data_IF_842591128153
#
_entry.id   IF_842591128153
#
_cell.length_a   1.000
_cell.length_b   1.000
_cell.length_c   1.000
_cell.angle_alpha   90.00
_cell.angle_beta   90.00
_cell.angle_gamma   90.00
#
_symmetry.space_group_name_H-M   'P 1'
#
loop_
_entity.id
_entity.type
_entity.pdbx_description
1 polymer ?
#
# COMPACT_ATOMS: atom_id res chain seq x y z
N UNK A 1 23.28 -37.01 59.05
CA UNK A 1 22.34 -38.09 58.27
C UNK A 1 20.89 -37.52 57.80
N UNK A 2 20.24 -36.41 58.67
CA UNK A 2 18.94 -35.77 58.35
C UNK A 2 19.40 -34.80 57.57
N UNK A 3 20.23 -33.84 57.59
CA UNK A 3 20.82 -33.13 56.36
C UNK A 3 21.22 -33.49 55.36
N UNK A 4 21.61 -34.67 54.95
CA UNK A 4 21.96 -35.10 53.81
C UNK A 4 20.31 -35.31 53.02
N UNK A 5 19.58 -36.51 53.81
CA UNK A 5 18.41 -36.83 53.62
C UNK A 5 17.36 -35.50 52.74
N UNK A 6 17.62 -34.51 53.49
CA UNK A 6 16.72 -33.41 53.29
C UNK A 6 17.21 -33.00 51.94
N UNK A 7 18.47 -32.53 51.70
CA UNK A 7 18.85 -31.91 50.35
C UNK A 7 18.46 -33.16 49.93
N UNK A 8 18.23 -34.25 49.91
CA UNK A 8 18.28 -35.26 48.27
C UNK A 8 16.80 -35.45 48.14
N UNK A 9 15.85 -35.34 48.94
CA UNK A 9 14.31 -34.97 49.16
C UNK A 9 14.09 -33.37 48.62
N UNK A 10 14.79 -32.34 48.88
CA UNK A 10 14.90 -31.46 47.53
C UNK A 10 14.69 -31.13 46.57
N UNK A 11 16.46 -32.15 45.62
CA UNK A 11 16.45 -32.47 44.79
C UNK A 11 15.79 -33.04 43.98
N UNK A 12 14.73 -35.01 44.43
CA UNK A 12 14.46 -35.27 43.45
C UNK A 12 12.86 -34.39 43.41
N UNK A 13 12.39 -33.53 44.50
CA UNK A 13 11.66 -32.43 44.26
C UNK A 13 11.31 -31.72 43.00
N UNK A 14 12.83 -31.16 42.83
CA UNK A 14 12.94 -29.88 41.86
C UNK A 14 12.91 -30.70 40.43
N UNK A 15 13.64 -32.28 40.53
CA UNK A 15 13.76 -33.06 39.29
C UNK A 15 12.17 -33.19 38.94
N UNK A 16 11.36 -33.89 39.58
CA UNK A 16 9.84 -33.65 39.40
C UNK A 16 9.67 -32.70 38.47
N UNK A 17 9.25 -31.51 39.33
CA UNK A 17 8.38 -30.25 38.93
C UNK A 17 9.49 -30.15 37.33
N UNK A 18 10.47 -30.45 37.21
CA UNK A 18 10.86 -30.19 36.06
C UNK A 18 10.62 -30.91 34.87
N UNK A 19 10.29 -31.66 35.18
CA UNK A 19 9.87 -32.94 34.00
C UNK A 19 8.25 -33.29 33.66
N UNK A 20 7.26 -32.39 35.02
CA UNK A 20 5.89 -31.76 34.53
C UNK A 20 5.99 -30.53 33.65
N UNK A 21 7.12 -29.99 33.23
CA UNK A 21 7.02 -28.70 32.64
C UNK A 21 7.43 -29.33 30.67
N UNK A 22 7.84 -30.08 30.71
CA UNK A 22 7.95 -30.49 29.40
C UNK A 22 7.14 -30.95 28.52
N UNK A 23 5.57 -31.17 28.96
CA UNK A 23 4.61 -31.43 27.88
C UNK A 23 3.70 -29.84 27.60
N UNK A 24 4.82 -29.74 26.76
CA UNK A 24 3.46 -28.26 25.86
C UNK A 24 3.20 -28.93 25.00
N UNK A 25 1.84 -29.32 24.79
CA UNK A 25 1.12 -29.82 23.65
C UNK A 25 1.54 -28.74 22.61
N UNK A 26 1.81 -29.21 21.17
CA UNK A 26 1.88 -28.60 20.17
C UNK A 26 0.51 -28.56 19.57
N UNK A 27 -0.52 -27.49 19.98
CA UNK A 27 -1.62 -27.25 19.27
C UNK A 27 -0.94 -27.00 17.93
N UNK A 28 -1.12 -27.33 16.96
CA UNK A 28 -1.46 -27.05 15.64
C UNK A 28 -2.49 -26.29 15.93
N UNK A 29 -1.87 -24.71 15.40
CA UNK A 29 -3.26 -24.05 15.21
C UNK A 29 -3.15 -24.01 13.96
N UNK A 30 -4.55 -24.32 13.28
CA UNK A 30 -4.69 -24.39 11.47
C UNK A 30 -5.11 -22.75 11.44
N UNK A 31 -4.04 -22.55 11.04
CA UNK A 31 -4.60 -20.69 11.22
C UNK A 31 -5.81 -21.36 9.30
N UNK A 32 -6.82 -20.72 9.86
CA UNK A 32 -8.12 -20.13 9.51
C UNK A 32 -7.83 -19.58 8.01
N UNK A 33 -7.43 -20.60 6.55
CA UNK A 33 -7.01 -20.25 5.31
C UNK A 33 -8.61 -19.56 4.76
N UNK A 34 -7.81 -18.52 4.48
CA UNK A 34 -9.26 -17.80 4.08
C UNK A 34 -9.35 -18.00 2.59
N UNK A 35 -10.80 -18.33 2.58
CA UNK A 35 -11.06 -19.51 1.44
C UNK A 35 -10.44 -18.32 0.09
N UNK A 36 -9.71 -19.16 -1.17
CA UNK A 36 -9.09 -18.31 -2.31
C UNK A 36 -10.16 -17.88 -3.07
N UNK A 37 -11.11 -18.76 -3.25
CA UNK A 37 -12.37 -18.22 -3.84
C UNK A 37 -13.57 -18.90 -3.59
N UNK A 38 -14.63 -18.55 -4.41
CA UNK A 38 -16.07 -20.05 -4.56
C UNK A 38 -15.85 -20.60 -5.46
N UNK A 39 -16.23 -21.67 -5.44
CA UNK A 39 -16.47 -23.10 -6.38
C UNK A 39 -16.69 -22.37 -7.53
N UNK A 40 -16.26 -22.89 -8.57
CA UNK A 40 -16.31 -22.44 -10.23
C UNK A 40 -15.37 -21.43 -10.51
N UNK A 41 -15.06 -20.15 -9.21
CA UNK A 41 -14.45 -18.86 -9.52
C UNK A 41 -12.69 -19.34 -10.00
N UNK A 42 -12.48 -18.31 -11.08
CA UNK A 42 -11.32 -18.56 -11.19
C UNK A 42 -9.80 -17.40 -10.10
N UNK A 43 -9.02 -18.58 -9.43
CA UNK A 43 -7.90 -17.78 -8.04
C UNK A 43 -7.08 -17.18 -8.10
N UNK A 44 -6.56 -16.92 -9.63
CA UNK A 44 -5.55 -16.52 -9.68
C UNK A 44 -5.66 -15.50 -11.27
N UNK A 45 -4.87 -14.45 -11.49
CA UNK A 45 -4.69 -13.63 -12.61
C UNK A 45 -2.95 -13.24 -12.24
N UNK A 46 -2.39 -14.19 -13.48
CA UNK A 46 -1.55 -14.15 -13.91
C UNK A 46 -0.32 -14.96 -12.48
N UNK A 47 0.19 -13.84 -11.61
CA UNK A 47 1.09 -14.28 -10.39
C UNK A 47 0.10 -13.96 -9.31
N UNK A 48 -0.95 -13.31 -9.35
CA UNK A 48 -1.16 -12.83 -8.29
C UNK A 48 -2.85 -13.76 -7.89
N UNK A 49 -2.67 -14.20 -6.37
CA UNK A 49 -3.78 -15.12 -5.86
C UNK A 49 -5.20 -14.10 -5.44
N UNK A 50 -6.21 -14.31 -6.13
CA UNK A 50 -7.77 -13.79 -5.88
C UNK A 50 -8.19 -13.94 -4.82
N UNK A 51 -8.03 -13.78 -3.87
CA UNK A 51 -9.02 -14.22 -3.01
C UNK A 51 -10.47 -13.96 -2.60
N UNK A 52 -11.32 -14.33 -2.34
CA UNK A 52 -12.66 -13.70 -1.56
C UNK A 52 -12.08 -12.54 -0.15
N UNK A 53 -12.57 -11.43 -0.53
CA UNK A 53 -14.13 -10.57 -1.10
C UNK A 53 -13.84 -10.33 -2.56
N UNK A 54 -12.62 -10.03 -2.93
CA UNK A 54 -12.22 -10.06 -4.42
C UNK A 54 -12.26 -11.04 -5.58
N UNK A 55 -12.44 -11.41 -6.87
CA UNK A 55 -13.01 -12.26 -7.42
C UNK A 55 -12.95 -11.55 -9.29
N UNK A 56 -12.83 -12.87 -10.49
CA UNK A 56 -12.47 -12.37 -11.32
C UNK A 56 -13.99 -12.47 -12.37
N UNK A 57 -14.32 -11.31 -12.49
CA UNK A 57 -15.62 -11.54 -13.84
C UNK A 57 -15.39 -12.27 -15.00
N UNK A 58 -16.64 -12.48 -15.43
CA UNK A 58 -18.18 -11.44 -15.66
C UNK A 58 -18.76 -12.51 -14.16
N UNK A 59 -18.70 -14.06 -13.81
CA UNK A 59 -19.43 -13.75 -13.19
C UNK A 59 -19.87 -13.42 -11.76
N UNK A 60 -20.91 -12.80 -11.53
CA UNK A 60 -20.76 -11.91 -10.43
C UNK A 60 -21.17 -12.73 -8.86
N UNK A 61 -21.38 -13.81 -8.98
CA UNK A 61 -21.28 -15.29 -8.03
C UNK A 61 -19.41 -14.75 -7.62
N UNK A 62 -18.77 -14.52 -8.42
CA UNK A 62 -17.03 -14.72 -7.85
C UNK A 62 -16.58 -13.68 -6.90
N UNK A 63 -17.38 -12.48 -7.44
CA UNK A 63 -16.82 -11.78 -6.06
C UNK A 63 -18.25 -10.54 -4.86
N UNK A 64 -17.72 -9.92 -4.19
CA UNK A 64 -18.54 -9.65 -3.06
C UNK A 64 -19.52 -8.46 -3.70
N UNK A 65 -18.77 -7.60 -3.95
CA UNK A 65 -19.87 -6.38 -4.93
C UNK A 65 -19.09 -6.33 -6.35
N UNK A 66 -19.35 -4.83 -6.47
CA UNK A 66 -18.76 -4.30 -8.14
C UNK A 66 -17.43 -3.63 -7.82
N UNK A 67 -17.17 -3.43 -6.66
CA UNK A 67 -15.76 -2.64 -6.57
C UNK A 67 -14.73 -3.68 -5.95
N UNK A 68 -15.19 -4.93 -5.65
CA UNK A 68 -13.84 -6.53 -5.42
C UNK A 68 -13.94 -6.69 -6.62
N UNK A 69 -14.75 -6.45 -8.02
CA UNK A 69 -14.09 -7.28 -8.98
C UNK A 69 -12.27 -6.80 -9.84
N UNK A 70 -11.98 -7.65 -10.09
CA UNK A 70 -11.20 -7.86 -10.79
C UNK A 70 -11.39 -8.41 -12.28
N UNK A 71 -10.59 -7.31 -13.00
CA UNK A 71 -10.48 -7.73 -14.63
C UNK A 71 -9.01 -7.75 -14.69
N UNK A 72 -8.93 -9.42 -15.46
CA UNK A 72 -7.63 -9.92 -15.82
C UNK A 72 -7.45 -9.95 -17.04
N UNK A 73 -6.27 -8.41 -17.19
CA UNK A 73 -6.13 -8.41 -18.49
C UNK A 73 -5.29 -8.86 -19.17
N UNK A 74 -5.73 -9.47 -20.28
CA UNK A 74 -4.78 -10.68 -21.40
C UNK A 74 -3.41 -9.63 -21.98
N UNK A 75 -2.21 -10.15 -21.80
CA UNK A 75 -1.19 -9.59 -22.37
C UNK A 75 -0.59 -10.55 -23.61
N UNK A 76 -0.41 -10.15 -24.71
CA UNK A 76 0.11 -10.63 -25.14
C UNK A 76 1.56 -11.08 -25.49
N UNK A 77 2.42 -10.62 -24.93
CA UNK A 77 3.50 -10.97 -24.90
C UNK A 77 4.32 -10.88 -23.31
N UNK A 78 3.27 -10.97 -22.00
CA UNK A 78 3.81 -11.07 -21.07
C UNK A 78 2.39 -11.85 -20.00
N UNK A 79 2.79 -12.24 -18.44
CA UNK A 79 1.70 -12.49 -17.49
C UNK A 79 0.31 -11.50 -17.47
N UNK A 80 -0.72 -12.36 -17.17
CA UNK A 80 -1.65 -11.37 -17.12
C UNK A 80 -1.72 -10.80 -15.92
N UNK A 81 -2.43 -9.32 -16.05
CA UNK A 81 -2.23 -8.32 -14.97
C UNK A 81 -3.56 -8.29 -14.25
N UNK A 82 -4.30 -8.43 -12.84
CA UNK A 82 -4.86 -7.97 -12.44
C UNK A 82 -5.22 -6.81 -12.11
N UNK A 83 -6.55 -6.02 -12.68
CA UNK A 83 -6.83 -4.48 -12.23
C UNK A 83 -8.21 -4.77 -11.69
N UNK A 84 -8.46 -3.28 -10.43
CA UNK A 84 -9.84 -3.36 -9.84
C UNK A 84 -10.55 -2.63 -11.15
N UNK A 85 -11.65 -3.25 -11.55
CA UNK A 85 -12.06 -2.84 -12.27
C UNK A 85 -12.80 -1.53 -12.34
N UNK A 86 -13.45 -1.31 -11.36
CA UNK A 86 -14.43 -0.42 -11.38
C UNK A 86 -13.93 1.15 -10.69
N UNK A 87 -12.61 0.78 -10.62
CA UNK A 87 -11.83 2.14 -10.09
C UNK A 87 -10.96 3.14 -11.69
N UNK A 88 -11.44 3.90 -11.62
CA UNK A 88 -11.04 5.30 -12.66
C UNK A 88 -9.84 6.26 -12.05
N UNK A 89 -9.12 6.25 -13.17
CA UNK A 89 -8.30 5.44 -13.90
C UNK A 89 -8.01 3.78 -13.41
N UNK A 90 -8.13 2.36 -14.06
CA UNK A 90 -8.02 0.98 -13.36
C UNK A 90 -6.71 1.16 -13.10
N UNK A 91 -6.65 0.54 -11.80
CA UNK A 91 -5.79 0.38 -10.71
C UNK A 91 -4.90 -1.72 -10.75
N UNK A 92 -3.89 -1.27 -11.11
CA UNK A 92 -3.38 -3.00 -11.52
C UNK A 92 -3.36 -3.00 -9.88
N UNK A 93 -3.32 -4.46 -9.88
CA UNK A 93 -3.36 -5.04 -8.45
C UNK A 93 -1.79 -5.77 -8.58
N UNK A 94 -1.18 -5.81 -7.52
CA UNK A 94 0.13 -5.96 -7.31
C UNK A 94 0.27 -7.32 -5.80
N UNK A 95 -0.73 -6.95 -4.88
CA UNK A 95 -0.73 -8.00 -3.88
C UNK A 95 -2.08 -7.87 -3.42
N UNK A 96 -2.99 -8.71 -2.66
CA UNK A 96 -3.88 -8.74 -1.99
C UNK A 96 -3.50 -10.00 -0.23
N UNK A 97 -3.72 -8.62 0.25
CA UNK A 97 -3.17 -9.07 2.19
C UNK A 97 -5.22 -9.31 2.26
N UNK A 98 -5.24 -10.39 3.28
CA UNK A 98 -6.58 -10.81 3.91
C UNK A 98 -6.61 -10.13 5.03
N UNK A 99 -5.38 -9.65 5.24
CA UNK A 99 -5.70 -8.93 7.10
C UNK A 99 -6.04 -7.45 6.58
N UNK A 100 -6.84 -7.10 5.49
CA UNK A 100 -6.93 -6.10 5.05
C UNK A 100 -6.58 -4.83 4.00
N UNK A 101 -5.07 -4.89 3.65
CA UNK A 101 -5.05 -4.62 2.65
C UNK A 101 -4.28 -5.05 1.09
N UNK A 102 -4.12 -4.09 0.20
CA UNK A 102 -4.36 -3.80 -0.84
C UNK A 102 -3.39 -3.23 -1.38
N UNK A 103 -2.15 -3.98 -2.32
CA UNK A 103 -0.89 -2.97 -2.81
C UNK A 103 -1.46 -3.14 -4.46
N UNK A 104 -1.60 -1.70 -4.92
CA UNK A 104 -1.77 -1.18 -6.20
C UNK A 104 -0.68 -0.35 -6.64
N UNK A 105 -0.67 -0.38 -8.30
CA UNK A 105 -0.11 0.76 -9.07
C UNK A 105 -0.61 2.04 -9.27
N UNK A 106 -0.93 3.32 -8.58
CA UNK A 106 -0.83 4.66 -8.70
C UNK A 106 -0.92 5.45 -9.39
N UNK A 107 -1.21 6.58 -10.16
CA UNK A 107 -0.74 7.38 -10.77
C UNK A 107 -0.05 8.66 -10.29
N UNK A 108 0.75 9.23 -10.88
CA UNK A 108 1.60 10.26 -10.31
C UNK A 108 0.50 11.26 -10.92
N UNK A 109 0.65 12.28 -10.21
CA UNK A 109 0.10 13.88 -10.76
C UNK A 109 1.31 14.72 -10.68
N UNK A 110 1.34 15.09 -12.42
CA UNK A 110 2.33 15.98 -13.29
C UNK A 110 2.07 17.32 -13.05
N UNK A 111 2.96 18.34 -12.95
CA UNK A 111 2.84 19.60 -12.69
C UNK A 111 3.13 20.56 -14.21
N UNK A 112 2.40 20.22 -15.12
CA UNK A 112 2.83 20.93 -16.65
C UNK A 112 2.63 22.22 -16.78
N UNK A 113 2.98 23.18 -17.34
CA UNK A 113 3.14 24.33 -17.62
C UNK A 113 2.02 25.51 -16.97
N UNK A 114 1.84 25.21 -15.59
CA UNK A 114 0.36 26.50 -15.19
C UNK A 114 -1.23 25.61 -15.76
N UNK A 115 -0.68 24.97 -16.69
CA UNK A 115 -2.03 23.70 -17.35
C UNK A 115 -1.76 22.41 -17.22
N UNK A 116 -2.41 21.51 -16.38
CA UNK A 116 -3.15 20.48 -16.16
C UNK A 116 -3.10 19.81 -17.11
N UNK A 117 -2.26 18.64 -17.27
CA UNK A 117 -2.72 17.51 -17.73
C UNK A 117 -2.51 16.50 -16.25
N UNK A 118 -3.88 16.03 -16.04
CA UNK A 118 -3.85 15.18 -14.97
C UNK A 118 -4.29 14.22 -14.88
N UNK A 119 -3.21 13.02 -14.70
CA UNK A 119 -3.44 11.43 -14.23
C UNK A 119 -3.89 11.59 -13.00
N UNK A 120 -4.95 11.68 -12.79
CA UNK A 120 -5.29 11.68 -10.94
C UNK A 120 -5.24 10.58 -10.55
N UNK A 121 -4.88 10.33 -9.19
CA UNK A 121 -5.38 9.01 -8.43
C UNK A 121 -6.96 8.88 -8.30
N UNK A 122 -7.23 7.51 -8.63
CA UNK A 122 -9.05 7.66 -8.67
C UNK A 122 -9.76 7.70 -7.27
N UNK A 123 -11.07 8.47 -7.70
CA UNK A 123 -11.72 8.50 -6.33
C UNK A 123 -12.33 7.23 -5.53
N UNK A 124 -11.49 6.94 -4.68
CA UNK A 124 -12.30 5.77 -3.99
C UNK A 124 -13.58 5.92 -2.84
N UNK A 125 -14.29 7.12 -2.84
CA UNK A 125 -15.21 8.40 -2.10
C UNK A 125 -16.29 6.92 -1.79
N UNK A 126 -16.92 6.45 -2.58
CA UNK A 126 -17.76 5.61 -2.86
C UNK A 126 -17.74 4.25 -2.31
N UNK A 127 -16.23 3.66 -2.50
CA UNK A 127 -15.96 2.25 -2.11
C UNK A 127 -15.16 1.90 -0.77
N UNK A 128 -15.14 1.04 -0.83
CA UNK A 128 -15.02 0.34 0.47
C UNK A 128 -13.16 0.50 0.78
N UNK A 129 -12.80 1.05 -0.51
CA UNK A 129 -10.78 1.64 -0.52
C UNK A 129 -10.66 2.58 -0.09
N UNK A 130 -9.40 3.00 1.42
CA UNK A 130 -8.93 4.34 1.56
C UNK A 130 -7.85 4.60 1.39
N UNK A 131 -6.84 5.10 0.93
CA UNK A 131 -5.15 5.09 0.94
C UNK A 131 -5.08 4.70 2.65
N UNK A 132 -4.08 4.27 2.67
CA UNK A 132 -3.55 3.44 4.19
C UNK A 132 -2.99 4.52 4.56
N UNK A 133 -3.67 5.38 5.85
CA UNK A 133 -3.07 6.13 6.79
C UNK A 133 -1.86 5.71 7.43
N UNK A 134 -1.39 4.37 7.76
CA UNK A 134 -0.15 3.64 8.46
C UNK A 134 1.08 4.39 7.86
N UNK A 135 1.40 4.92 8.78
CA UNK A 135 2.19 6.11 8.64
C UNK A 135 4.06 5.15 7.82
N UNK A 136 4.01 3.68 7.92
CA UNK A 136 4.94 2.69 7.60
C UNK A 136 4.43 2.54 5.76
N UNK A 137 3.22 2.28 5.40
CA UNK A 137 2.37 2.50 4.44
C UNK A 137 3.14 3.57 3.51
N UNK A 138 2.04 4.45 3.36
CA UNK A 138 2.15 5.50 2.27
C UNK A 138 2.51 6.69 2.46
N UNK A 139 3.66 7.52 1.78
CA UNK A 139 4.05 9.05 1.83
C UNK A 139 3.79 9.68 0.63
N UNK A 140 3.05 10.72 0.95
CA UNK A 140 2.97 11.95 -0.11
C UNK A 140 4.47 12.19 -0.26
N UNK A 141 5.04 12.29 -1.75
CA UNK A 141 6.31 12.70 -1.77
C UNK A 141 5.71 13.53 -2.51
N UNK A 142 6.78 14.94 -2.88
CA UNK A 142 6.22 15.50 -4.09
C UNK A 142 7.54 16.17 -4.47
N UNK A 143 8.36 15.83 -5.61
CA UNK A 143 9.29 16.07 -6.07
C UNK A 143 9.41 17.41 -7.03
N UNK A 144 9.08 18.91 -6.08
CA UNK A 144 9.04 20.27 -6.19
C UNK A 144 9.24 21.00 -5.34
N UNK A 145 9.88 22.37 -5.38
CA UNK A 145 10.22 23.36 -4.48
C UNK A 145 9.04 24.31 -4.26
N UNK A 146 9.01 25.20 -2.99
CA UNK A 146 7.71 25.29 -2.64
C UNK A 146 6.70 24.66 -1.32
N UNK A 147 5.38 25.39 -2.12
CA UNK A 147 4.86 24.65 -0.70
C UNK A 147 3.48 23.73 -1.70
N UNK A 148 3.83 22.05 -1.59
CA UNK A 148 3.11 21.11 -2.15
C UNK A 148 1.82 20.55 -1.81
N UNK A 149 0.40 21.37 -1.53
CA UNK A 149 -0.51 20.82 -0.85
C UNK A 149 -0.98 19.63 -1.61
N UNK A 150 -1.71 18.51 -0.26
CA UNK A 150 -2.75 18.24 -0.89
C UNK A 150 -3.75 18.33 0.08
N UNK A 151 -4.87 18.18 -1.18
CA UNK A 151 -5.77 18.74 -1.16
C UNK A 151 -7.09 17.54 -1.56
N UNK A 152 -8.58 17.82 -0.92
CA UNK A 152 -9.55 16.65 -0.81
C UNK A 152 -10.11 16.43 -2.53
N UNK A 153 -9.94 17.59 -3.56
CA UNK A 153 -10.67 17.72 -4.85
C UNK A 153 -10.26 19.23 -5.34
N UNK A 154 -9.90 18.96 -6.48
CA UNK A 154 -9.71 20.16 -7.66
C UNK A 154 -11.17 21.73 -7.19
N UNK A 155 -12.43 20.83 -6.77
CA UNK A 155 -13.44 21.36 -6.52
C UNK A 155 -13.66 21.94 -5.55
N UNK A 156 -13.33 21.45 -4.18
CA UNK A 156 -13.10 21.37 -2.88
C UNK A 156 -12.36 22.31 -2.25
N UNK A 157 -11.32 22.51 -3.07
CA UNK A 157 -9.54 23.12 -2.61
C UNK A 157 -9.26 23.28 -1.16
N UNK A 158 -9.73 22.32 -0.18
CA UNK A 158 -9.26 22.24 1.05
C UNK A 158 -8.17 21.60 1.02
N UNK A 159 -6.94 22.14 1.65
CA UNK A 159 -5.98 21.64 2.19
C UNK A 159 -6.21 21.13 2.95
N UNK A 160 -6.14 19.46 2.79
CA UNK A 160 -5.71 18.18 4.03
C UNK A 160 -4.62 18.21 4.88
N UNK A 161 -3.83 18.41 3.63
CA UNK A 161 -2.13 18.36 4.45
C UNK A 161 -1.20 19.20 3.63
N UNK A 162 0.11 18.82 3.68
CA UNK A 162 1.19 19.23 2.23
C UNK A 162 2.60 19.33 3.02
N UNK A 163 3.56 19.28 2.20
CA UNK A 163 4.88 19.63 2.87
C UNK A 163 5.38 20.81 1.98
N UNK A 164 6.75 21.79 2.76
CA UNK A 164 7.25 22.25 2.16
C UNK A 164 9.14 21.97 1.58
N UNK A 165 9.60 22.74 0.61
CA UNK A 165 10.72 22.18 0.46
C UNK A 165 11.44 23.54 -0.56
N UNK A 166 12.95 23.76 0.28
CA UNK A 166 13.47 24.64 -0.54
C UNK A 166 13.94 24.77 -2.11
N UNK A 167 13.24 25.85 -2.70
CA UNK A 167 14.14 25.40 -3.75
C UNK A 167 15.77 25.91 -3.80
N UNK A 168 16.46 25.37 -5.15
CA UNK A 168 17.97 25.30 -5.14
C UNK A 168 17.96 24.98 -6.74
N UNK A 169 18.72 26.00 -7.00
CA UNK A 169 18.86 26.07 -8.68
C UNK A 169 19.88 26.05 -9.12
N UNK A 170 20.99 25.74 -8.06
CA UNK A 170 22.20 25.37 -8.74
C UNK A 170 22.84 24.26 -9.65
N UNK A 171 22.80 24.75 -11.16
CA UNK A 171 22.43 23.70 -12.24
C UNK A 171 23.43 22.34 -12.08
N UNK A 172 24.61 22.51 -11.09
CA UNK A 172 25.02 21.04 -10.52
C UNK A 172 24.43 20.36 -9.45
N UNK A 173 23.52 21.05 -9.05
CA UNK A 173 22.60 20.39 -7.78
C UNK A 173 20.82 20.13 -8.29
N UNK A 174 20.56 20.56 -9.20
CA UNK A 174 19.28 19.93 -9.75
C UNK A 174 19.24 18.64 -10.27
N UNK A 175 20.43 18.16 -9.69
CA UNK A 175 20.50 16.25 -10.19
C UNK A 175 20.75 15.91 -8.96
N UNK A 176 20.67 16.66 -7.48
CA UNK A 176 20.75 16.39 -6.19
C UNK A 176 19.74 16.17 -5.53
N UNK A 177 18.19 15.58 -5.98
CA UNK A 177 17.43 15.09 -5.31
C UNK A 177 17.97 14.54 -3.97
N UNK A 178 18.56 14.82 -3.13
CA UNK A 178 18.47 13.90 -1.75
C UNK A 178 17.92 12.83 -1.90
N UNK A 179 18.42 11.72 -2.01
CA UNK A 179 17.80 10.14 -2.67
C UNK A 179 16.80 9.73 -1.56
N UNK A 180 16.33 10.42 -0.04
CA UNK A 180 15.07 10.40 0.59
C UNK A 180 14.70 11.52 0.81
N UNK A 181 14.54 12.64 0.38
CA UNK A 181 14.07 14.20 0.48
C UNK A 181 14.60 14.36 1.56
N UNK A 182 15.77 13.77 2.41
CA UNK A 182 15.84 14.11 3.77
C UNK A 182 16.38 15.94 3.83
N UNK A 183 17.27 16.63 2.89
CA UNK A 183 17.73 17.80 3.25
C UNK A 183 16.80 18.71 2.57
N UNK A 184 15.18 18.30 2.42
CA UNK A 184 14.35 19.36 2.05
C UNK A 184 14.91 20.39 0.87
N UNK A 185 15.27 19.97 -0.12
CA UNK A 185 15.58 21.13 -1.46
C UNK A 185 14.99 19.56 -2.20
N UNK A 186 14.04 20.61 -3.03
CA UNK A 186 13.71 20.56 -4.41
C UNK A 186 12.63 18.54 -3.92
N UNK A 187 12.68 18.42 -2.90
CA UNK A 187 11.59 17.28 -2.43
C UNK A 187 11.23 17.63 -1.20
N UNK A 188 10.13 17.29 -0.64
CA UNK A 188 9.30 17.24 0.18
C UNK A 188 8.34 16.11 0.24
N UNK A 189 8.49 15.68 1.81
CA UNK A 189 7.26 14.28 2.19
C UNK A 189 6.06 14.75 3.00
N UNK A 190 5.23 14.11 2.89
CA UNK A 190 4.17 14.56 4.59
C UNK A 190 3.35 13.40 4.65
N UNK A 191 2.99 12.51 5.84
CA UNK A 191 2.13 11.64 6.23
C UNK A 191 0.82 11.90 5.46
N UNK A 192 -0.05 11.03 5.66
CA UNK A 192 -2.00 11.21 4.80
C UNK A 192 -2.67 11.29 6.26
N UNK A 193 -2.99 12.17 5.87
CA UNK A 193 -4.79 12.83 6.74
C UNK A 193 -5.34 11.86 6.84
N UNK A 194 -6.37 11.44 7.69
CA UNK A 194 -7.17 10.68 8.10
C UNK A 194 -8.19 10.16 6.91
N UNK A 195 -8.70 8.93 6.66
CA UNK A 195 -9.67 8.77 5.61
C UNK A 195 -9.66 8.80 4.45
N UNK A 196 -8.23 8.95 3.99
CA UNK A 196 -7.94 9.74 2.88
C UNK A 196 -8.51 8.52 1.40
N UNK A 197 -9.61 9.47 0.40
CA UNK A 197 -10.06 8.56 -0.43
C UNK A 197 -9.81 9.23 -1.72
N UNK A 198 -9.41 10.44 -1.58
CA UNK A 198 -9.44 11.07 -2.54
C UNK A 198 -8.42 12.14 -3.03
N UNK A 199 -7.22 11.81 -4.05
CA UNK A 199 -6.31 12.63 -3.74
C UNK A 199 -6.13 14.10 -4.93
N UNK A 200 -5.50 15.31 -4.75
CA UNK A 200 -5.27 16.02 -5.47
C UNK A 200 -4.43 16.76 -5.12
N UNK A 201 -3.23 17.30 -5.93
CA UNK A 201 -2.29 17.78 -5.16
C UNK A 201 -2.27 19.52 -6.37
N UNK A 202 -1.33 20.69 -5.55
CA UNK A 202 -1.40 21.42 -6.18
C UNK A 202 0.18 22.05 -5.26
N UNK A 203 0.85 23.18 -6.64
CA UNK A 203 1.48 23.34 -6.07
C UNK A 203 2.02 25.41 -5.91
N UNK A 204 2.31 25.38 -4.60
CA UNK A 204 2.52 27.04 -4.56
C UNK A 204 3.78 28.19 -4.72
N UNK A 205 4.26 28.38 -5.00
CA UNK A 205 5.47 29.00 -5.52
C UNK A 205 4.86 30.72 -5.07
N UNK A 206 6.25 30.95 -4.86
CA UNK A 206 6.55 33.26 -4.65
C UNK A 206 6.73 33.46 -6.30
N UNK A 207 6.26 34.54 -6.65
CA UNK A 207 6.23 35.26 -8.18
C UNK A 207 7.89 35.32 -8.52
N UNK A 208 9.08 35.13 -7.56
CA UNK A 208 9.99 35.38 -8.02
C UNK A 208 10.69 33.79 -8.44
N UNK A 209 9.80 32.85 -8.08
CA UNK A 209 10.27 31.03 -7.96
C UNK A 209 9.72 30.54 -9.33
N UNK A 210 9.05 31.70 -10.61
CA UNK A 210 8.06 31.30 -11.77
C UNK A 210 8.83 30.71 -12.60
N UNK A 211 10.28 31.38 -12.98
CA UNK A 211 11.23 31.18 -13.79
C UNK A 211 11.99 29.32 -13.51
N UNK A 212 11.86 28.65 -12.27
CA UNK A 212 11.87 27.47 -11.90
C UNK A 212 11.09 26.46 -12.26
N UNK A 213 10.42 26.94 -13.25
CA UNK A 213 9.34 25.60 -13.66
C UNK A 213 10.27 24.99 -14.49
N UNK A 214 10.90 24.27 -14.21
CA UNK A 214 11.49 22.82 -14.94
C UNK A 214 10.60 21.82 -15.70
N UNK A 215 10.66 21.33 -16.40
CA UNK A 215 9.20 20.55 -16.92
C UNK A 215 9.34 19.29 -16.03
N UNK A 216 9.36 19.17 -14.83
CA UNK A 216 9.71 17.88 -14.30
C UNK A 216 9.23 17.99 -12.68
N UNK A 217 8.47 18.69 -12.00
CA UNK A 217 7.51 18.87 -10.98
C UNK A 217 6.46 17.61 -10.62
N UNK A 218 6.54 16.82 -10.26
CA UNK A 218 5.20 16.00 -9.72
C UNK A 218 5.22 15.52 -8.22
N UNK A 219 4.23 14.97 -8.15
CA UNK A 219 3.71 14.44 -6.95
C UNK A 219 2.70 13.05 -6.89
N UNK A 220 3.00 12.21 -5.99
CA UNK A 220 2.77 11.07 -5.95
C UNK A 220 2.54 10.57 -4.24
N UNK A 221 1.90 9.28 -4.24
CA UNK A 221 1.62 8.67 -3.63
C UNK A 221 3.02 7.32 -3.55
N UNK A 222 3.82 6.86 -2.34
CA UNK A 222 4.42 5.54 -2.58
C UNK A 222 4.36 4.90 -1.44
N UNK A 223 4.47 3.59 -1.57
CA UNK A 223 4.72 2.91 -0.32
C UNK A 223 6.46 3.20 -0.15
N UNK A 224 6.28 3.18 1.22
CA UNK A 224 7.39 3.78 1.53
C UNK A 224 8.91 2.66 1.61
N UNK A 225 8.90 1.50 1.75
CA UNK A 225 9.99 0.52 1.49
C UNK A 225 10.65 0.40 0.06
N UNK A 226 9.88 0.56 -0.65
CA UNK A 226 9.82 0.65 -2.24
C UNK A 226 10.36 2.08 -2.54
N UNK A 227 9.93 3.05 -1.63
CA UNK A 227 10.39 4.32 -1.81
C UNK A 227 11.98 4.14 -1.66
N UNK A 228 12.44 3.52 -0.53
CA UNK A 228 13.58 3.58 -0.11
C UNK A 228 14.48 2.24 -0.73
N UNK A 229 14.03 1.26 -1.46
CA UNK A 229 14.82 -0.12 -1.46
C UNK A 229 15.21 0.39 -3.01
N UNK A 230 14.56 0.99 -3.65
CA UNK A 230 14.45 1.70 -5.03
C UNK A 230 15.94 2.35 -4.87
N UNK A 231 15.68 3.17 -4.17
CA UNK A 231 17.36 4.34 -3.74
C UNK A 231 18.49 3.50 -3.19
N UNK A 232 18.36 2.60 -1.98
CA UNK A 232 19.82 2.02 -1.46
C UNK A 232 19.79 0.93 -1.19
N UNK A 233 20.32 -0.12 -1.62
CA UNK A 233 20.91 -1.21 -0.92
C UNK A 233 22.78 -1.32 -0.97
N UNK A 234 23.26 -1.02 -2.14
CA UNK A 234 24.62 -1.56 -2.03
C UNK A 234 25.36 -0.25 -2.90
N UNK A 235 25.86 0.83 -2.28
CA UNK A 235 26.69 1.76 -3.14
C UNK A 235 27.43 2.53 -2.31
N UNK A 236 28.94 2.48 -2.44
CA UNK A 236 30.44 3.51 -2.01
C UNK A 236 30.07 4.78 -3.25
N UNK A 237 31.05 5.53 -1.41
CA UNK A 237 30.65 7.16 -2.00
C UNK A 237 31.60 7.15 -3.42
N UNK A 238 32.54 6.44 -3.91
CA UNK A 238 32.94 6.43 -5.45
C UNK A 238 31.96 5.91 -6.69
N UNK A 239 31.07 5.05 -6.53
CA UNK A 239 30.40 4.21 -7.17
C UNK A 239 28.92 5.99 -7.39
N UNK A 240 28.96 6.57 -6.20
CA UNK A 240 27.67 7.29 -6.22
C UNK A 240 28.17 8.62 -7.02
N UNK A 241 29.48 9.25 -8.42
CA UNK A 241 29.46 10.11 -8.97
C UNK A 241 29.37 9.58 -10.60
N UNK A 242 29.83 7.75 -10.44
CA UNK A 242 29.39 7.46 -12.01
C UNK A 242 27.83 6.88 -12.13
N UNK A 243 27.19 6.57 -10.95
CA UNK A 243 25.96 6.41 -11.17
C UNK A 243 24.95 7.57 -11.61
N UNK A 244 25.90 8.68 -11.12
CA UNK A 244 24.97 10.10 -11.33
C UNK A 244 24.72 10.11 -13.07
N UNK A 245 25.35 9.61 -13.88
CA UNK A 245 25.49 9.33 -15.64
C UNK A 245 24.48 9.11 -15.67
N UNK A 246 24.68 7.78 -15.26
CA UNK A 246 24.13 6.45 -15.63
C UNK A 246 21.95 6.95 -14.96
N UNK A 247 22.06 7.96 -14.00
CA UNK A 247 20.65 7.68 -13.43
C UNK A 247 19.48 8.99 -14.21
N UNK A 248 19.77 9.33 -15.15
CA UNK A 248 19.34 10.40 -16.06
C UNK A 248 18.46 9.48 -16.89
N UNK A 249 18.74 7.94 -17.10
CA UNK A 249 17.81 7.00 -18.01
C UNK A 249 17.12 6.19 -16.54
N UNK A 250 17.15 6.77 -15.21
CA UNK A 250 16.07 6.19 -14.13
C UNK A 250 15.03 7.37 -13.91
N UNK A 251 14.67 8.36 -13.89
CA UNK A 251 14.49 9.38 -14.12
C UNK A 251 13.55 9.62 -15.47
N UNK A 252 14.39 9.29 -16.78
CA UNK A 252 13.30 8.82 -18.04
C UNK A 252 12.98 7.77 -18.00
N UNK A 253 13.21 6.60 -16.89
CA UNK A 253 12.64 5.24 -16.51
C UNK A 253 10.89 5.59 -15.61
N UNK A 254 11.17 6.62 -14.93
CA UNK A 254 10.04 7.40 -14.48
C UNK A 254 8.71 7.31 -15.17
N UNK A 255 9.52 8.49 -16.17
CA UNK A 255 8.68 9.11 -17.17
C UNK A 255 8.30 7.80 -18.09
N UNK A 256 9.33 6.84 -18.40
CA UNK A 256 8.97 5.38 -19.13
C UNK A 256 7.74 4.19 -18.29
N UNK A 257 7.66 4.48 -16.91
CA UNK A 257 6.97 4.11 -16.46
C UNK A 257 5.84 4.36 -15.91
N UNK A 258 5.28 5.08 -16.89
CA UNK A 258 3.81 6.07 -16.86
C UNK A 258 3.68 6.75 -15.78
N UNK A 259 4.48 7.27 -15.11
CA UNK A 259 4.34 7.57 -13.78
C UNK A 259 3.63 6.61 -12.44
N UNK A 260 3.59 5.60 -12.75
CA UNK A 260 2.70 4.01 -11.72
C UNK A 260 3.53 4.50 -10.25
N UNK A 261 3.44 4.13 -9.27
CA UNK A 261 3.75 4.17 -7.74
C UNK A 261 2.95 3.01 -7.15
N UNK A 262 3.83 2.22 -6.29
CA UNK A 262 2.74 1.42 -5.27
C UNK A 262 2.52 1.76 -4.54
N UNK A 263 1.08 1.69 -4.18
CA UNK A 263 0.50 2.29 -3.17
C UNK A 263 -0.49 1.23 -2.29
N UNK A 264 -1.02 1.12 -1.08
CA UNK A 264 -1.04 0.42 0.20
C UNK A 264 -2.39 0.93 0.15
N UNK A 265 -3.32 0.40 0.12
CA UNK A 265 -5.20 0.94 0.11
C UNK A 265 -5.51 0.03 1.82
N UNK A 266 -6.33 0.33 2.08
CA UNK A 266 -6.86 -0.55 3.55
C UNK A 266 -8.58 -0.74 2.89
N UNK A 267 -8.86 -1.68 3.06
CA UNK A 267 -10.19 -2.27 2.31
C UNK A 267 -10.46 -2.51 3.70
N UNK A 268 -12.26 -2.36 3.30
CA UNK A 268 -12.99 -3.21 4.48
C UNK A 268 -14.18 -3.22 4.01
N UNK A 269 -15.13 -4.66 4.31
CA UNK A 269 -16.56 -4.86 3.44
C UNK A 269 -17.61 -4.18 5.15
N UNK A 270 -18.31 -3.62 4.21
CA UNK A 270 -19.42 -2.26 4.96
C UNK A 270 -20.40 -3.03 4.67
N UNK A 271 -20.33 -4.47 5.80
CA UNK A 271 -22.13 -4.88 6.02
C UNK A 271 -23.38 -3.32 6.41
N UNK A 272 -23.97 -2.25 6.03
CA UNK A 272 -24.61 -1.61 6.15
C UNK A 272 -26.01 -1.84 5.96
N UNK A 273 -26.59 -2.98 6.27
CA UNK A 273 -28.01 -3.28 6.43
C UNK A 273 -28.23 -3.36 5.40
N UNK A 274 -28.47 -4.89 5.16
CA UNK A 274 -29.20 -5.92 4.83
C UNK A 274 -28.89 -7.27 5.29
N UNK A 275 -30.21 -8.33 5.51
CA UNK A 275 -30.09 -9.85 6.00
C UNK A 275 -28.94 -10.53 4.69
N UNK A 276 -29.17 -10.17 3.77
CA UNK A 276 -28.83 -10.67 2.60
C UNK A 276 -27.18 -10.76 2.44
N UNK A 277 -26.51 -9.59 2.83
CA UNK A 277 -24.94 -9.37 2.69
C UNK A 277 -24.88 -10.32 3.92
N UNK A 278 -25.39 -10.37 4.68
CA UNK A 278 -24.85 -11.59 6.22
C UNK A 278 -24.79 -12.62 6.11
N UNK A 279 -25.90 -12.64 5.09
CA UNK A 279 -26.27 -14.25 4.75
C UNK A 279 -25.44 -15.16 3.69
N UNK A 280 -24.85 -14.00 2.61
CA UNK A 280 -23.65 -13.97 1.71
C UNK A 280 -22.40 -14.24 2.32
N UNK A 281 -22.00 -13.31 3.53
CA UNK A 281 -20.77 -13.53 4.06
C UNK A 281 -20.56 -14.84 5.27
N UNK A 282 -21.91 -15.09 5.63
CA UNK A 282 -22.60 -16.68 6.41
C UNK A 282 -22.50 -18.07 5.68
N UNK A 283 -22.50 -17.91 4.52
CA UNK A 283 -22.99 -18.84 3.39
C UNK A 283 -21.20 -19.25 3.08
N UNK A 284 -20.45 -18.16 3.12
CA UNK A 284 -18.79 -17.83 2.86
C UNK A 284 -17.89 -18.82 4.16
N UNK A 285 -18.31 -18.74 5.06
CA UNK A 285 -17.04 -19.05 6.28
C UNK A 285 -17.49 -20.45 6.50
N UNK A 286 -18.53 -21.03 5.92
CA UNK A 286 -18.80 -22.40 6.09
C UNK A 286 -19.68 -22.25 7.72
N UNK A 287 -20.53 -22.99 7.72
CA UNK A 287 -21.20 -23.82 8.66
C UNK A 287 -20.42 -24.65 9.44
N UNK A 288 -19.47 -24.09 10.17
CA UNK A 288 -18.71 -25.18 11.70
C UNK A 288 -19.68 -24.60 12.54
N UNK A 289 -20.83 -25.41 12.35
CA UNK A 289 -21.24 -25.94 13.96
C UNK A 289 -20.10 -26.14 14.88
N UNK A 290 -20.47 -25.98 16.62
CA UNK A 290 -21.08 -25.86 17.49
C UNK A 290 -21.24 -24.49 18.22
N UNK A 291 -21.76 -23.56 18.67
CA UNK A 291 -21.43 -22.71 19.61
C UNK A 291 -22.87 -23.12 20.86
N UNK A 292 -22.56 -24.37 21.19
CA UNK A 292 -23.48 -24.32 22.06
C UNK A 292 -24.10 -23.25 23.21
N UNK A 293 -25.18 -22.49 23.11
CA UNK A 293 -25.57 -21.49 24.45
C UNK A 293 -25.93 -22.23 25.05
N UNK A 294 -25.34 -23.11 26.00
CA UNK A 294 -26.04 -23.64 27.18
C UNK A 294 -25.64 -22.09 28.45
N UNK A 295 -26.70 -21.15 28.65
CA UNK A 295 -26.58 -20.70 29.72
C UNK A 295 -26.74 -21.73 30.76
N UNK A 296 -26.31 -21.61 32.22
CA UNK A 296 -27.45 -21.71 33.15
C UNK A 296 -28.17 -20.35 33.86
#
# INVERSE_FOLDING_TARGET
MAVILLQLLVRITLLLTFWSISTMATSSSSELAWPIAKPNCETHCGNISIPYPFGIGPNKDCYFDEWFEIECANNSTGPHKPFLKHTQPKLEVLNISMEGTLLVNNPATFFYEGNRTRQLAPNLTEGPFIYSQTYAYNRFTAMSCGFSELVRSDYDERVLGGCFSACNTDSSSIYNYGYDCIDGINCCQATLPPYLTLITTKIQYSETDEELLTYYNYAFLAEQTWFQNKNFKNTTMELKNAWFEQNISKFKAIEASMGMFPVVLDWSIRLYDTSSYFAIFKGFIGSHSSYNDSRP
#
